data_IF_737625743756
#
_entry.id   IF_737625743756
#
_cell.length_a   1.000
_cell.length_b   1.000
_cell.length_c   1.000
_cell.angle_alpha   90.00
_cell.angle_beta   90.00
_cell.angle_gamma   90.00
#
_symmetry.space_group_name_H-M   'P 1'
#
loop_
_entity.id
_entity.type
_entity.pdbx_description
1 polymer ?
#
# COMPACT_ATOMS: atom_id res chain seq x y z
N UNK A 1 14.33 -6.59 -30.45
CA UNK A 1 14.65 -6.94 -28.84
C UNK A 1 15.36 -7.94 -28.61
N UNK A 2 16.42 -8.12 -28.03
CA UNK A 2 17.24 -9.17 -27.17
C UNK A 2 16.18 -10.16 -26.30
N UNK A 3 16.53 -11.74 -26.51
CA UNK A 3 15.80 -12.62 -25.26
C UNK A 3 15.97 -12.27 -24.36
N UNK A 4 17.13 -11.73 -23.84
CA UNK A 4 17.81 -11.19 -22.81
C UNK A 4 16.69 -9.95 -21.82
N UNK A 5 15.97 -9.32 -22.56
CA UNK A 5 15.01 -8.37 -21.96
C UNK A 5 13.45 -9.26 -22.04
N UNK A 6 13.19 -10.48 -22.22
CA UNK A 6 11.99 -11.03 -22.17
C UNK A 6 12.25 -11.96 -20.64
N UNK A 7 13.23 -12.04 -20.30
CA UNK A 7 13.61 -12.65 -18.41
C UNK A 7 13.85 -12.09 -17.36
N UNK A 8 13.37 -11.01 -17.05
CA UNK A 8 12.91 -10.36 -16.10
C UNK A 8 14.80 -9.58 -15.70
N UNK A 9 15.13 -8.83 -16.44
CA UNK A 9 16.34 -8.16 -16.61
C UNK A 9 16.11 -6.35 -16.23
N UNK A 10 16.17 -6.44 -14.92
CA UNK A 10 16.15 -5.53 -13.71
C UNK A 10 17.30 -4.87 -13.45
N UNK A 11 17.65 -3.38 -13.75
CA UNK A 11 19.08 -2.71 -13.17
C UNK A 11 20.23 -3.61 -14.19
N UNK A 12 19.94 -3.64 -14.92
CA UNK A 12 21.45 -4.59 -15.58
C UNK A 12 21.40 -5.78 -14.37
N UNK A 13 21.02 -6.73 -13.63
CA UNK A 13 21.41 -7.57 -13.16
C UNK A 13 19.91 -8.53 -12.61
N UNK A 14 20.02 -10.03 -13.11
CA UNK A 14 19.64 -10.85 -13.13
C UNK A 14 19.18 -11.30 -12.13
N UNK A 15 17.94 -11.50 -11.36
CA UNK A 15 17.75 -11.96 -10.13
C UNK A 15 17.85 -13.82 -10.44
N UNK A 16 18.29 -14.66 -9.76
CA UNK A 16 18.18 -16.09 -9.69
C UNK A 16 17.07 -16.41 -8.89
N UNK A 17 16.92 -17.78 -8.99
CA UNK A 17 15.66 -17.99 -8.03
C UNK A 17 16.33 -18.33 -6.54
N UNK A 18 17.36 -18.38 -6.02
CA UNK A 18 17.82 -18.29 -4.71
C UNK A 18 17.55 -16.46 -4.37
N UNK A 19 17.72 -15.69 -4.93
CA UNK A 19 17.46 -13.86 -4.76
C UNK A 19 15.72 -13.87 -4.87
N UNK A 20 14.78 -14.56 -5.22
CA UNK A 20 13.23 -14.37 -5.14
C UNK A 20 13.60 -15.34 -3.86
N UNK A 21 13.71 -16.23 -3.49
CA UNK A 21 13.41 -17.44 -2.20
C UNK A 21 14.10 -16.46 -0.81
N UNK A 22 15.01 -15.54 -1.01
CA UNK A 22 15.61 -15.09 0.10
C UNK A 22 14.90 -13.81 0.16
N UNK A 23 14.16 -12.86 -0.75
CA UNK A 23 13.21 -11.81 -0.57
C UNK A 23 12.21 -12.56 -0.22
N UNK A 24 11.29 -13.53 -0.97
CA UNK A 24 10.31 -14.25 0.25
C UNK A 24 10.64 -14.67 1.28
N UNK A 25 11.58 -15.17 1.97
CA UNK A 25 12.21 -15.50 3.16
C UNK A 25 11.90 -14.02 4.42
N UNK A 26 12.31 -13.27 3.66
CA UNK A 26 12.34 -11.68 4.44
C UNK A 26 11.16 -11.20 4.44
N UNK A 27 10.30 -11.16 3.27
CA UNK A 27 8.89 -10.81 3.34
C UNK A 27 8.20 -11.69 4.72
N UNK A 28 8.11 -12.79 4.40
CA UNK A 28 7.44 -13.58 5.62
C UNK A 28 8.26 -13.05 7.24
N UNK A 29 9.28 -12.64 7.53
CA UNK A 29 9.90 -12.69 8.60
C UNK A 29 9.05 -11.35 8.91
N UNK A 30 9.17 -10.27 8.02
CA UNK A 30 8.81 -8.54 8.48
C UNK A 30 7.10 -9.00 8.50
N UNK A 31 6.37 -10.12 7.92
CA UNK A 31 5.24 -9.87 8.46
C UNK A 31 4.82 -10.61 9.97
N UNK A 32 6.21 -11.73 10.19
CA UNK A 32 5.63 -12.32 11.11
C UNK A 32 6.15 -11.44 12.47
N UNK A 33 7.25 -10.37 11.99
CA UNK A 33 7.35 -9.15 13.13
C UNK A 33 6.12 -8.38 14.08
N UNK A 34 5.36 -8.15 12.73
CA UNK A 34 4.21 -7.39 12.88
C UNK A 34 3.12 -8.45 13.44
N UNK A 35 2.89 -9.29 13.15
CA UNK A 35 2.16 -10.49 13.52
C UNK A 35 2.23 -11.16 15.32
N UNK A 36 3.67 -11.01 15.69
CA UNK A 36 4.30 -10.82 16.82
C UNK A 36 4.12 -9.85 17.85
N UNK A 37 4.22 -8.81 17.15
CA UNK A 37 3.84 -7.32 17.71
C UNK A 37 2.56 -7.16 17.93
N UNK A 38 1.58 -7.48 17.22
CA UNK A 38 0.19 -7.53 17.49
C UNK A 38 -0.57 -8.46 18.50
N UNK A 39 0.26 -9.75 18.73
CA UNK A 39 -0.19 -11.06 19.40
C UNK A 39 0.37 -10.78 20.67
N UNK A 40 1.60 -10.18 20.73
CA UNK A 40 2.18 -10.29 22.08
C UNK A 40 1.73 -8.77 22.79
N UNK A 41 1.17 -8.20 22.18
CA UNK A 41 0.86 -7.14 23.30
C UNK A 41 1.48 -5.82 23.38
N UNK A 42 2.73 -6.16 22.51
CA UNK A 42 4.13 -5.29 22.44
C UNK A 42 3.42 -3.60 22.66
N UNK A 43 3.72 -2.91 23.95
CA UNK A 43 4.06 -1.67 24.04
C UNK A 43 4.77 -1.01 23.04
N UNK A 44 3.77 0.70 22.56
CA UNK A 44 4.18 0.88 21.52
C UNK A 44 3.74 0.98 19.51
N UNK A 45 4.82 1.72 19.18
CA UNK A 45 3.73 1.38 17.23
C UNK A 45 5.34 0.63 16.77
N UNK A 46 4.58 -0.44 16.25
CA UNK A 46 5.02 -1.18 15.59
C UNK A 46 6.20 -0.89 14.61
N UNK A 47 7.40 -1.76 14.50
CA UNK A 47 8.14 -0.79 13.63
C UNK A 47 7.80 -0.91 12.21
N UNK A 48 8.16 -0.16 11.48
CA UNK A 48 7.69 0.18 10.60
C UNK A 48 9.06 -0.41 9.46
N UNK A 49 8.01 -1.53 9.04
CA UNK A 49 9.43 -2.21 8.46
C UNK A 49 8.87 -1.58 7.10
N UNK A 50 9.81 -1.21 6.01
CA UNK A 50 9.70 -1.19 4.76
C UNK A 50 9.59 -2.30 4.01
N UNK A 51 8.40 -2.66 3.54
CA UNK A 51 8.24 -4.04 2.60
C UNK A 51 9.54 -4.29 1.15
N UNK A 52 10.13 -5.06 1.49
CA UNK A 52 10.90 -6.06 0.10
C UNK A 52 10.05 -5.90 -0.84
N UNK A 53 10.84 -4.67 -1.78
CA UNK A 53 10.32 -4.60 -3.20
C UNK A 53 10.93 -5.44 -4.50
N UNK A 54 10.00 -6.93 -5.18
CA UNK A 54 9.95 -7.44 -5.93
C UNK A 54 10.40 -6.76 -6.75
N UNK A 55 11.64 -7.51 -7.76
CA UNK A 55 11.26 -6.66 -9.19
C UNK A 55 10.13 -7.03 -9.81
N UNK A 56 9.87 -6.09 -10.84
CA UNK A 56 8.39 -5.84 -11.84
C UNK A 56 8.70 -7.07 -12.58
N UNK A 57 8.15 -7.81 -12.54
CA UNK A 57 8.10 -9.37 -13.31
C UNK A 57 7.44 -8.78 -14.99
N UNK A 58 6.63 -7.65 -14.91
CA UNK A 58 5.65 -7.08 -16.15
C UNK A 58 6.70 -6.77 -17.16
N UNK A 59 5.86 -7.19 -18.41
CA UNK A 59 6.65 -6.81 -19.70
C UNK A 59 6.44 -5.26 -19.90
N UNK A 60 7.18 -4.59 -20.98
CA UNK A 60 7.37 -2.96 -21.10
C UNK A 60 5.82 -2.93 -21.57
N UNK A 61 5.59 -3.50 -22.55
CA UNK A 61 3.84 -3.61 -23.18
C UNK A 61 2.55 -3.67 -21.58
N UNK A 62 2.92 -4.71 -20.99
CA UNK A 62 1.90 -4.57 -19.59
C UNK A 62 2.12 -3.31 -18.68
N UNK A 63 3.19 -2.66 -18.43
CA UNK A 63 3.69 -1.56 -17.74
C UNK A 63 2.88 -0.34 -18.82
N UNK A 64 3.37 -0.04 -19.66
CA UNK A 64 2.35 0.68 -20.62
C UNK A 64 0.94 1.10 -20.49
N UNK A 65 0.18 -0.35 -20.63
CA UNK A 65 -1.27 -0.80 -20.19
C UNK A 65 -1.62 -0.15 -18.86
N UNK A 66 -0.75 -0.91 -17.94
CA UNK A 66 -0.68 -0.14 -16.93
C UNK A 66 -1.30 1.31 -16.32
N UNK A 67 0.06 1.93 -16.64
CA UNK A 67 0.13 3.27 -16.51
C UNK A 67 -0.73 3.79 -17.70
N UNK A 68 -1.55 3.37 -18.77
CA UNK A 68 -2.80 3.91 -19.54
C UNK A 68 -3.79 3.66 -18.67
N UNK A 69 -4.13 2.65 -18.09
CA UNK A 69 -5.56 2.23 -17.04
C UNK A 69 -5.15 3.20 -16.20
N UNK A 70 -4.29 3.12 -15.20
CA UNK A 70 -3.73 4.49 -14.12
C UNK A 70 -4.45 5.67 -14.49
N UNK A 71 -4.31 5.95 -15.49
CA UNK A 71 -4.60 7.54 -16.31
C UNK A 71 -6.18 7.67 -16.27
N UNK A 72 -6.33 6.61 -16.89
CA UNK A 72 -8.34 6.52 -17.41
C UNK A 72 -8.75 6.81 -16.47
N UNK A 73 -8.23 5.81 -14.88
CA UNK A 73 -9.19 5.69 -13.77
C UNK A 73 -8.39 7.14 -12.90
N UNK A 74 -7.69 7.53 -13.13
CA UNK A 74 -7.49 9.39 -12.27
C UNK A 74 -7.75 10.56 -12.98
N UNK A 75 -8.21 10.22 -14.58
CA UNK A 75 -9.78 11.17 -15.11
C UNK A 75 -10.93 10.92 -14.50
N UNK A 76 -11.41 9.68 -14.34
CA UNK A 76 -12.78 9.99 -14.04
C UNK A 76 -12.38 9.59 -13.04
N UNK A 77 -11.48 9.38 -12.01
CA UNK A 77 -11.41 10.49 -10.28
C UNK A 77 -11.47 11.50 -10.25
N UNK A 78 -10.92 12.22 -11.16
CA UNK A 78 -11.09 13.55 -11.04
C UNK A 78 -12.28 14.16 -11.68
N UNK A 79 -13.21 13.90 -12.92
CA UNK A 79 -14.62 13.83 -13.12
C UNK A 79 -15.57 13.29 -12.02
N UNK A 80 -15.45 12.47 -10.96
CA UNK A 80 -16.36 12.47 -9.97
C UNK A 80 -15.89 12.41 -8.84
N UNK A 81 -15.02 13.64 -8.86
CA UNK A 81 -14.06 14.18 -7.68
C UNK A 81 -15.95 14.63 -6.61
N UNK A 82 -16.21 14.68 -5.78
CA UNK A 82 -17.28 14.91 -5.01
C UNK A 82 -17.71 16.32 -4.82
N UNK A 83 -18.57 17.28 -5.03
CA UNK A 83 -18.14 18.86 -4.60
C UNK A 83 -17.69 18.79 -3.32
N UNK A 84 -16.98 19.26 -3.11
CA UNK A 84 -16.14 20.17 -1.63
C UNK A 84 -17.30 20.11 -0.79
N UNK A 85 -17.56 19.17 0.28
CA UNK A 85 -17.84 19.00 0.89
C UNK A 85 -18.40 20.42 1.27
N UNK A 86 -19.54 21.17 1.57
CA UNK A 86 -19.94 22.15 2.36
C UNK A 86 -18.95 22.32 3.76
N UNK A 87 -17.88 23.37 3.98
CA UNK A 87 -16.96 23.70 4.53
C UNK A 87 -17.98 23.54 6.50
N UNK A 88 -19.34 23.99 6.42
CA UNK A 88 -20.06 23.83 7.66
C UNK A 88 -20.49 22.55 8.22
N UNK A 89 -20.72 21.54 6.59
CA UNK A 89 -21.54 20.04 7.12
C UNK A 89 -19.96 19.48 7.56
N UNK A 90 -18.83 19.48 6.84
CA UNK A 90 -17.96 19.38 7.45
C UNK A 90 -17.54 19.80 9.23
N UNK A 91 -17.73 20.41 9.58
CA UNK A 91 -17.78 21.14 10.98
C UNK A 91 -18.98 20.39 11.99
N UNK A 92 -20.27 20.41 11.35
CA UNK A 92 -20.67 19.66 12.09
C UNK A 92 -20.76 18.07 12.54
N UNK A 93 -20.32 17.27 11.22
CA UNK A 93 -19.59 16.07 11.42
C UNK A 93 -18.50 15.89 12.38
N UNK A 94 -17.60 16.59 12.26
CA UNK A 94 -16.11 17.12 13.45
C UNK A 94 -16.99 16.60 14.96
N UNK A 95 -18.10 17.78 15.11
CA UNK A 95 -18.54 17.84 16.23
C UNK A 95 -19.55 16.60 16.19
N UNK A 96 -20.19 16.01 15.59
CA UNK A 96 -20.79 14.81 15.59
C UNK A 96 -20.25 13.53 16.37
N UNK A 97 -18.79 13.50 15.46
CA UNK A 97 -18.18 12.42 16.40
C UNK A 97 -17.55 12.84 17.24
N UNK A 98 -16.97 13.58 17.66
CA UNK A 98 -16.65 14.04 19.02
C UNK A 98 -17.77 13.70 20.22
N UNK A 99 -18.71 14.69 20.35
CA UNK A 99 -19.89 13.82 21.22
C UNK A 99 -20.42 12.94 20.81
N UNK A 100 -19.81 12.06 20.15
CA UNK A 100 -20.25 10.43 19.99
C UNK A 100 -18.93 10.04 21.37
N UNK A 101 -17.86 10.47 21.04
CA UNK A 101 -16.64 9.96 21.84
C UNK A 101 -16.91 10.19 23.02
N UNK A 102 -17.53 11.81 23.25
CA UNK A 102 -17.58 12.02 24.99
C UNK A 102 -18.78 11.16 25.34
N UNK A 103 -19.72 11.09 24.93
CA UNK A 103 -20.61 10.06 25.29
C UNK A 103 -20.51 8.31 25.81
N UNK A 104 -19.76 7.97 24.96
CA UNK A 104 -19.11 6.77 25.07
C UNK A 104 -17.96 7.08 26.04
N UNK A 105 -17.20 7.87 26.27
CA UNK A 105 -16.55 7.79 27.80
C UNK A 105 -17.39 8.04 29.36
N UNK A 106 -18.20 8.84 29.26
CA UNK A 106 -19.24 8.78 29.93
C UNK A 106 -19.41 7.90 30.51
N UNK A 107 -20.43 6.45 29.41
CA UNK A 107 -21.16 5.66 29.40
C UNK A 107 -20.13 4.34 29.70
N UNK A 108 -18.70 4.48 30.23
CA UNK A 108 -18.05 3.59 31.12
C UNK A 108 -17.52 4.78 32.33
#
# INVERSE_FOLDING_TARGET
MTRSALAGDHTRRRWTEMHYMQASALSYMQFMTQVMWAGQGLDGKPPKLMPWSLPDLRTPEQIAEDEARAQRVAKFLASVKPPALDPEAERRWREAVEQRRQAAKQAV
#
